data_IF_609084861431
#
_entry.id   IF_609084861431
#
_cell.length_a   1.000
_cell.length_b   1.000
_cell.length_c   1.000
_cell.angle_alpha   90.00
_cell.angle_beta   90.00
_cell.angle_gamma   90.00
#
_symmetry.space_group_name_H-M   'P 1'
#
loop_
_entity.id
_entity.type
_entity.pdbx_description
1 polymer ?
#
# COMPACT_ATOMS: atom_id res chain seq x y z
N UNK A 1 -64.74 21.16 27.50
CA UNK A 1 -65.86 20.43 28.90
C UNK A 1 -64.92 19.82 29.67
N UNK A 2 -64.15 19.71 30.78
CA UNK A 2 -64.37 19.10 31.48
C UNK A 2 -62.78 18.67 32.04
N UNK A 3 -61.95 19.24 32.71
CA UNK A 3 -61.87 19.27 34.35
C UNK A 3 -61.16 18.03 34.54
N UNK A 4 -59.72 18.69 35.02
CA UNK A 4 -58.63 18.64 36.26
C UNK A 4 -59.35 17.60 37.11
N UNK A 5 -57.92 16.96 37.72
CA UNK A 5 -57.14 16.79 39.04
C UNK A 5 -56.41 16.78 39.11
N UNK A 6 -54.88 17.37 39.15
CA UNK A 6 -54.25 17.21 40.90
C UNK A 6 -54.48 15.79 41.62
N UNK A 7 -53.30 15.50 41.77
CA UNK A 7 -52.63 14.76 43.30
C UNK A 7 -51.41 14.62 43.04
N UNK A 8 -50.65 15.70 43.98
CA UNK A 8 -49.61 15.04 44.40
C UNK A 8 -49.95 14.35 46.38
N UNK A 9 -48.68 13.44 46.59
CA UNK A 9 -48.69 13.82 47.54
C UNK A 9 -47.04 12.30 47.34
N UNK A 10 -46.13 13.34 48.61
CA UNK A 10 -45.66 12.72 49.53
C UNK A 10 -44.16 12.26 48.93
N UNK A 11 -43.29 13.61 49.47
CA UNK A 11 -41.68 13.23 50.05
C UNK A 11 -41.67 12.32 51.25
N UNK A 12 -40.68 11.02 50.67
CA UNK A 12 -39.83 10.36 51.24
C UNK A 12 -38.65 10.84 51.24
N UNK A 13 -37.54 11.46 52.13
CA UNK A 13 -36.53 11.51 51.85
C UNK A 13 -35.52 10.45 52.57
N UNK A 14 -35.09 9.52 51.62
CA UNK A 14 -34.23 8.40 51.95
C UNK A 14 -32.86 8.90 51.71
N UNK A 15 -32.07 9.02 53.07
CA UNK A 15 -30.79 9.32 52.90
C UNK A 15 -30.00 7.79 52.78
N UNK A 16 -30.01 7.81 51.90
CA UNK A 16 -28.87 6.71 51.39
C UNK A 16 -27.40 7.40 51.42
N UNK A 17 -27.24 6.83 52.25
CA UNK A 17 -25.46 7.39 52.72
C UNK A 17 -24.74 6.37 51.43
N UNK A 18 -24.56 7.26 50.68
CA UNK A 18 -23.43 6.09 49.67
C UNK A 18 -22.06 6.46 50.21
N UNK A 19 -21.27 5.37 50.34
CA UNK A 19 -19.77 5.70 50.88
C UNK A 19 -19.20 6.17 49.65
N UNK A 20 -18.62 7.71 49.83
CA UNK A 20 -17.27 7.98 49.54
C UNK A 20 -16.37 6.95 48.83
N UNK A 21 -15.98 7.03 48.10
CA UNK A 21 -15.53 5.81 47.34
C UNK A 21 -13.78 6.90 47.11
N UNK A 22 -13.42 6.97 48.15
CA UNK A 22 -11.80 7.91 48.13
C UNK A 22 -11.00 6.89 47.06
N UNK A 23 -11.24 7.19 45.36
CA UNK A 23 -10.51 7.14 44.54
C UNK A 23 -8.67 7.70 45.04
N UNK A 24 -8.14 6.61 45.57
CA UNK A 24 -6.87 7.08 45.60
C UNK A 24 -6.16 7.44 44.05
N UNK A 25 -6.26 8.64 43.47
CA UNK A 25 -5.14 8.69 42.29
C UNK A 25 -3.61 8.77 43.03
N UNK A 26 -3.22 7.60 43.11
CA UNK A 26 -2.21 7.44 42.84
C UNK A 26 -1.68 5.78 42.04
N UNK A 27 -2.23 5.79 40.93
CA UNK A 27 -2.23 4.89 40.16
C UNK A 27 -0.52 5.98 38.74
N UNK A 28 0.35 5.80 39.72
CA UNK A 28 1.55 6.45 38.48
C UNK A 28 1.84 5.07 37.45
N UNK A 29 1.70 5.64 36.48
CA UNK A 29 1.24 4.47 35.24
C UNK A 29 2.81 3.96 34.49
N UNK A 30 3.07 3.11 35.82
CA UNK A 30 4.37 2.12 35.66
C UNK A 30 4.35 1.02 34.77
N UNK A 31 4.67 1.21 33.10
CA UNK A 31 4.50 0.05 32.57
C UNK A 31 4.80 -1.24 33.17
N UNK A 32 4.23 -2.12 33.35
CA UNK A 32 4.27 -3.67 33.96
C UNK A 32 5.53 -4.39 32.98
N UNK A 33 6.51 -3.96 33.47
CA UNK A 33 8.01 -4.73 32.63
C UNK A 33 8.29 -6.10 33.49
N UNK A 34 7.83 -7.04 32.54
CA UNK A 34 8.41 -8.39 33.03
C UNK A 34 9.50 -8.84 32.89
N UNK A 35 10.50 -8.63 33.69
CA UNK A 35 11.64 -9.27 33.42
C UNK A 35 12.62 -10.57 33.70
N UNK A 36 13.14 -11.31 33.13
CA UNK A 36 13.50 -12.55 33.23
C UNK A 36 14.94 -12.15 32.81
N UNK A 37 15.94 -12.49 34.05
CA UNK A 37 17.58 -12.70 33.72
C UNK A 37 18.30 -13.95 35.03
N UNK A 38 19.15 -14.11 34.39
CA UNK A 38 20.65 -14.77 35.06
C UNK A 38 21.23 -14.07 36.09
N UNK A 39 21.55 -12.85 36.49
CA UNK A 39 21.59 -11.86 37.34
C UNK A 39 21.45 -10.48 36.81
N UNK A 40 21.36 -9.94 38.12
CA UNK A 40 21.11 -8.43 38.00
C UNK A 40 22.34 -7.47 39.09
N UNK A 41 22.06 -6.37 38.83
CA UNK A 41 23.16 -5.60 39.80
C UNK A 41 22.41 -4.26 40.00
N UNK A 42 22.23 -4.08 41.05
CA UNK A 42 21.75 -2.28 41.07
C UNK A 42 23.25 -1.43 42.16
N UNK A 43 23.01 -0.34 41.01
CA UNK A 43 24.25 0.64 41.14
C UNK A 43 22.90 1.88 42.29
N UNK A 44 23.65 2.18 43.53
CA UNK A 44 22.80 2.72 44.21
C UNK A 44 22.44 4.11 44.03
N UNK A 45 24.18 4.53 43.54
CA UNK A 45 24.54 5.98 43.31
C UNK A 45 24.27 6.41 41.87
N UNK A 46 23.61 5.54 41.04
CA UNK A 46 22.71 6.16 39.80
C UNK A 46 21.36 5.81 39.56
N UNK A 47 20.70 5.16 40.47
CA UNK A 47 19.71 4.15 40.36
C UNK A 47 19.53 3.54 39.11
N UNK A 48 20.26 3.08 38.65
CA UNK A 48 20.13 1.96 37.45
C UNK A 48 20.45 0.36 37.99
N UNK A 49 19.47 -0.29 37.83
CA UNK A 49 19.28 -2.07 37.45
C UNK A 49 20.60 -2.44 35.89
N UNK A 50 21.16 -3.23 36.59
CA UNK A 50 22.04 -4.23 35.33
C UNK A 50 21.65 -5.18 35.29
N UNK A 51 20.85 -5.77 34.31
CA UNK A 51 20.54 -7.20 33.52
C UNK A 51 21.76 -7.90 33.02
N UNK A 52 21.65 -9.14 33.31
CA UNK A 52 23.10 -9.50 32.28
C UNK A 52 22.03 -10.75 31.91
N UNK A 53 22.42 -11.29 30.54
CA UNK A 53 21.62 -12.34 29.57
C UNK A 53 19.77 -11.95 29.68
N UNK A 54 19.43 -10.89 29.50
CA UNK A 54 18.33 -10.83 29.99
C UNK A 54 17.10 -10.62 29.21
N UNK A 55 15.88 -11.18 29.53
CA UNK A 55 15.17 -11.17 28.52
C UNK A 55 13.39 -10.10 29.35
N UNK A 56 13.19 -8.82 28.64
CA UNK A 56 12.37 -7.83 29.10
C UNK A 56 11.37 -7.81 28.10
N UNK A 57 9.72 -7.66 28.68
CA UNK A 57 8.92 -8.02 28.08
C UNK A 57 7.29 -6.74 28.52
N UNK A 58 6.91 -5.69 27.25
CA UNK A 58 5.88 -5.31 28.07
C UNK A 58 5.01 -4.87 26.48
N UNK A 59 3.95 -4.33 27.08
CA UNK A 59 2.96 -4.56 25.89
C UNK A 59 2.89 -5.22 24.34
N UNK A 60 3.46 -6.44 24.84
CA UNK A 60 4.15 -7.12 23.58
C UNK A 60 5.00 -7.40 22.87
N UNK A 61 5.90 -6.15 23.07
CA UNK A 61 7.49 -6.07 22.72
C UNK A 61 8.32 -7.17 23.82
N UNK A 62 9.23 -7.33 23.31
CA UNK A 62 10.34 -8.48 23.53
C UNK A 62 11.27 -8.31 23.40
N UNK A 63 12.43 -7.59 24.67
CA UNK A 63 13.92 -7.01 24.34
C UNK A 63 15.01 -8.54 24.63
N UNK A 64 15.64 -8.89 24.44
CA UNK A 64 16.39 -10.12 24.55
C UNK A 64 17.94 -9.27 24.27
N UNK A 65 18.82 -9.48 25.47
CA UNK A 65 20.27 -8.86 25.59
C UNK A 65 21.12 -9.30 26.07
N UNK A 66 22.19 -9.34 25.90
CA UNK A 66 23.38 -9.70 26.91
C UNK A 66 23.54 -8.96 28.05
N UNK A 67 23.59 -7.44 27.87
CA UNK A 67 23.56 -6.62 28.84
C UNK A 67 22.64 -5.51 28.89
N UNK A 68 21.18 -5.55 29.63
CA UNK A 68 20.16 -4.40 29.71
C UNK A 68 20.64 -3.59 31.00
N UNK A 69 20.75 -2.07 30.94
CA UNK A 69 20.27 -1.33 31.61
C UNK A 69 19.00 -0.64 32.04
N UNK A 70 18.20 -0.56 32.90
CA UNK A 70 17.08 0.38 32.87
C UNK A 70 17.53 1.15 34.50
N UNK A 71 16.46 2.36 34.23
CA UNK A 71 16.89 3.46 35.12
C UNK A 71 15.03 3.61 35.44
N UNK A 72 14.64 3.31 36.46
CA UNK A 72 13.17 3.45 36.87
C UNK A 72 12.70 5.40 36.53
N UNK A 73 13.25 5.61 36.84
CA UNK A 73 12.90 7.48 37.26
C UNK A 73 12.93 7.78 35.80
N UNK A 74 13.30 7.62 34.72
CA UNK A 74 13.52 8.09 33.69
C UNK A 74 13.14 6.71 32.49
N UNK A 75 12.21 6.07 32.90
CA UNK A 75 11.71 5.28 31.84
C UNK A 75 12.82 4.54 31.10
N UNK A 76 13.81 4.65 31.11
CA UNK A 76 15.05 4.73 30.22
C UNK A 76 15.43 3.43 30.34
N UNK A 77 15.78 2.18 29.10
CA UNK A 77 15.95 0.78 28.94
C UNK A 77 17.34 1.33 28.06
N UNK A 78 18.62 1.56 27.99
CA UNK A 78 19.05 0.77 27.60
C UNK A 78 20.15 -0.59 27.26
N UNK A 79 19.99 -1.00 26.03
CA UNK A 79 20.61 -2.62 25.88
C UNK A 79 21.93 -2.37 24.77
N UNK A 80 22.91 -3.38 24.86
CA UNK A 80 24.22 -3.20 24.39
C UNK A 80 24.92 -4.51 24.27
N UNK A 81 25.65 -4.51 22.42
CA UNK A 81 26.01 -5.94 22.24
C UNK A 81 25.09 -6.34 21.07
N UNK A 82 24.36 -7.99 21.43
CA UNK A 82 23.75 -8.44 20.73
C UNK A 82 22.01 -8.41 21.30
N UNK A 83 21.66 -7.28 20.35
CA UNK A 83 20.03 -6.78 21.21
C UNK A 83 18.97 -7.56 19.99
N UNK A 84 18.16 -8.19 20.48
CA UNK A 84 17.08 -8.54 19.75
C UNK A 84 15.82 -8.62 20.47
N UNK A 85 15.21 -7.62 19.22
CA UNK A 85 13.63 -7.17 19.48
C UNK A 85 12.43 -7.74 18.98
N UNK A 86 11.50 -8.27 19.21
CA UNK A 86 10.41 -9.55 18.85
C UNK A 86 8.85 -8.84 19.11
N UNK A 87 8.74 -7.84 17.78
CA UNK A 87 7.05 -7.53 18.20
C UNK A 87 6.05 -8.13 17.04
N UNK A 88 5.19 -9.07 17.40
CA UNK A 88 4.49 -9.80 16.64
C UNK A 88 5.26 -10.68 15.84
N UNK A 89 4.96 -10.23 14.38
CA UNK A 89 5.61 -11.16 13.27
C UNK A 89 7.21 -10.51 13.04
N UNK A 90 7.32 -9.09 13.24
CA UNK A 90 8.76 -8.46 13.53
C UNK A 90 9.95 -8.83 13.98
N UNK A 91 11.22 -8.89 13.46
CA UNK A 91 12.42 -9.31 14.77
C UNK A 91 13.16 -8.50 13.97
N UNK A 92 13.81 -8.01 14.63
CA UNK A 92 14.88 -6.85 14.63
C UNK A 92 16.09 -7.18 15.82
N UNK A 93 17.07 -7.23 14.86
CA UNK A 93 18.72 -7.10 15.71
C UNK A 93 19.45 -6.20 15.33
N UNK A 94 20.09 -5.47 16.75
CA UNK A 94 20.91 -4.34 16.63
C UNK A 94 22.05 -4.15 17.38
N UNK A 95 22.81 -3.62 17.61
CA UNK A 95 23.99 -3.47 18.85
C UNK A 95 23.78 -2.68 19.49
N UNK A 96 23.23 -1.51 19.27
CA UNK A 96 22.25 -0.71 20.40
C UNK A 96 20.87 -0.23 20.43
N UNK A 97 20.67 -0.34 21.65
CA UNK A 97 19.08 -0.06 21.77
C UNK A 97 18.76 0.93 22.86
N UNK A 98 18.12 2.03 22.66
CA UNK A 98 17.58 3.20 23.56
C UNK A 98 16.63 3.11 23.64
N UNK A 99 15.60 3.15 24.63
CA UNK A 99 14.26 3.25 24.60
C UNK A 99 13.42 3.99 25.69
N UNK A 100 12.61 4.75 25.76
CA UNK A 100 11.83 4.76 27.20
C UNK A 100 10.61 4.18 26.86
N UNK A 101 10.68 3.35 27.88
CA UNK A 101 9.60 2.44 27.77
C UNK A 101 8.35 3.27 28.46
N UNK A 102 8.23 3.71 28.72
CA UNK A 102 6.71 4.88 28.91
C UNK A 102 6.33 5.68 27.78
N UNK A 103 6.61 6.07 27.04
CA UNK A 103 6.11 6.74 25.73
C UNK A 103 6.63 5.97 23.95
N UNK A 104 7.78 4.91 24.95
CA UNK A 104 7.79 4.16 23.19
C UNK A 104 9.02 4.98 22.27
N UNK A 105 9.64 5.82 22.89
CA UNK A 105 10.56 6.87 21.90
C UNK A 105 11.71 5.85 21.94
N UNK A 106 12.47 6.17 21.01
CA UNK A 106 14.00 5.50 21.05
C UNK A 106 14.81 5.55 19.77
N UNK A 107 15.98 4.83 19.59
CA UNK A 107 17.03 4.84 18.88
C UNK A 107 17.71 3.69 19.17
N UNK A 108 17.62 2.96 17.70
CA UNK A 108 18.22 1.82 17.19
C UNK A 108 19.58 1.92 16.51
N UNK A 109 20.61 1.24 16.31
CA UNK A 109 21.77 1.72 15.61
C UNK A 109 22.25 0.06 15.10
N UNK A 110 22.58 0.02 13.50
CA UNK A 110 23.05 -0.63 13.33
C UNK A 110 22.50 -1.95 13.43
N UNK A 111 21.00 -1.44 12.51
CA UNK A 111 19.59 -2.39 12.81
C UNK A 111 19.00 -2.91 11.83
N UNK A 112 18.85 -4.32 11.90
CA UNK A 112 18.24 -5.69 10.70
C UNK A 112 17.50 -5.68 11.04
N UNK A 113 16.29 -5.37 10.67
CA UNK A 113 14.83 -5.91 10.92
C UNK A 113 14.01 -6.98 9.81
N UNK A 114 13.64 -8.02 9.96
CA UNK A 114 12.77 -9.08 9.23
C UNK A 114 11.23 -8.95 9.63
N UNK A 115 10.43 -8.91 8.72
CA UNK A 115 8.96 -8.85 8.85
C UNK A 115 8.61 -9.85 7.67
N UNK A 116 8.24 -10.90 8.91
CA UNK A 116 7.97 -12.32 8.68
C UNK A 116 6.68 -12.80 7.42
N UNK A 117 5.59 -11.37 8.19
CA UNK A 117 4.68 -10.94 7.43
C UNK A 117 4.84 -10.97 5.40
N UNK A 118 6.13 -9.84 4.91
CA UNK A 118 5.87 -9.80 3.89
C UNK A 118 7.63 -10.45 3.31
N UNK A 119 8.01 -11.03 4.16
CA UNK A 119 9.36 -12.13 3.93
C UNK A 119 10.49 -10.99 3.41
N UNK A 120 10.34 -9.39 3.92
CA UNK A 120 10.63 -8.81 3.54
C UNK A 120 12.27 -8.28 4.78
N UNK A 121 13.79 -8.07 4.04
CA UNK A 121 14.47 -7.31 5.18
C UNK A 121 14.92 -5.73 5.02
N UNK A 122 15.12 -4.87 6.17
CA UNK A 122 15.21 -3.83 6.46
C UNK A 122 16.58 -3.68 6.68
N UNK A 123 17.75 -2.91 6.63
CA UNK A 123 18.65 -2.58 7.18
C UNK A 123 18.67 -1.19 7.56
N UNK A 124 19.56 -0.43 8.19
CA UNK A 124 19.57 1.00 8.92
C UNK A 124 20.88 1.11 9.65
N UNK A 125 21.71 2.39 9.76
CA UNK A 125 22.06 2.61 10.05
C UNK A 125 21.80 3.08 11.41
N UNK A 126 21.01 3.88 11.37
CA UNK A 126 20.14 4.38 12.36
C UNK A 126 18.43 4.31 12.19
N UNK A 127 17.57 3.67 13.70
CA UNK A 127 16.35 4.10 13.19
C UNK A 127 15.82 4.97 14.56
N UNK A 128 15.16 5.97 14.64
CA UNK A 128 14.14 6.18 15.46
C UNK A 128 12.59 6.28 15.52
N UNK A 129 12.60 5.61 16.62
CA UNK A 129 11.42 5.91 17.03
C UNK A 129 11.26 6.89 17.74
N UNK A 130 10.17 7.91 16.57
CA UNK A 130 9.38 9.28 16.99
C UNK A 130 7.57 8.91 17.78
N UNK A 131 7.23 7.78 17.76
CA UNK A 131 5.81 7.82 18.39
C UNK A 131 5.60 6.53 18.02
N UNK A 132 4.28 5.91 18.44
CA UNK A 132 3.80 4.67 18.49
C UNK A 132 3.51 4.07 17.34
N UNK A 133 3.49 4.83 16.31
CA UNK A 133 3.65 4.00 14.99
C UNK A 133 4.61 4.75 14.06
N UNK A 134 5.17 5.50 14.34
CA UNK A 134 6.50 6.39 13.32
C UNK A 134 7.88 6.51 13.88
N UNK A 135 8.29 6.10 12.86
CA UNK A 135 10.06 5.80 12.61
C UNK A 135 10.39 6.56 12.04
N UNK A 136 11.78 7.01 11.90
CA UNK A 136 12.65 7.52 11.00
C UNK A 136 13.90 7.07 10.73
N UNK A 137 14.40 6.25 9.23
CA UNK A 137 15.31 5.82 9.31
C UNK A 137 16.49 6.78 8.50
N UNK A 138 17.66 6.17 8.70
CA UNK A 138 18.72 7.01 8.02
C UNK A 138 19.61 5.39 7.50
N UNK A 139 19.77 5.72 6.31
CA UNK A 139 20.82 4.99 5.49
C UNK A 139 20.00 3.62 5.12
N UNK A 140 18.98 3.26 4.89
CA UNK A 140 17.78 2.34 5.00
C UNK A 140 18.70 1.78 3.29
N UNK A 141 18.27 0.13 3.99
CA UNK A 141 18.09 -0.66 3.02
C UNK A 141 17.19 -1.93 2.52
N UNK A 142 16.31 -1.97 1.79
CA UNK A 142 14.84 -2.64 1.48
C UNK A 142 15.25 -3.99 0.61
N UNK A 143 14.81 -4.84 1.07
CA UNK A 143 14.98 -6.04 -0.19
C UNK A 143 14.22 -7.11 0.73
N UNK A 144 13.85 -8.21 -0.69
CA UNK A 144 13.00 -9.72 -0.14
C UNK A 144 13.93 -10.57 -0.89
N UNK A 145 15.24 -10.21 -0.49
CA UNK A 145 16.37 -11.22 -0.88
C UNK A 145 17.00 -11.31 0.32
N UNK A 146 17.92 -12.37 0.37
CA UNK A 146 18.94 -12.05 1.90
C UNK A 146 19.60 -11.38 1.25
N UNK A 147 19.77 -10.72 2.61
CA UNK A 147 20.04 -9.30 2.89
C UNK A 147 22.03 -9.24 2.36
N UNK A 148 22.87 -10.25 3.06
CA UNK A 148 24.42 -10.22 2.42
C UNK A 148 24.32 -10.15 1.03
N UNK A 149 23.35 -11.12 0.00
CA UNK A 149 23.94 -11.26 -1.38
C UNK A 149 22.68 -10.65 -1.91
N UNK A 150 21.80 -9.28 -1.85
CA UNK A 150 20.32 -9.47 -2.34
C UNK A 150 20.54 -9.51 -4.28
N UNK A 151 19.50 -10.30 -4.69
CA UNK A 151 19.82 -10.04 -6.49
C UNK A 151 19.05 -8.52 -6.40
N UNK A 152 18.19 -8.20 -5.60
CA UNK A 152 17.91 -6.78 -5.85
C UNK A 152 17.79 -5.85 -4.76
N UNK A 153 17.91 -4.56 -4.59
CA UNK A 153 18.09 -3.66 -3.64
C UNK A 153 17.40 -2.43 -3.53
N UNK A 154 16.62 -1.82 -2.78
CA UNK A 154 16.56 -0.32 -2.62
C UNK A 154 17.39 0.37 -1.80
N UNK A 155 17.87 1.29 -1.67
CA UNK A 155 18.27 2.31 -1.30
C UNK A 155 17.78 3.27 -0.53
N UNK A 156 17.53 3.75 0.62
CA UNK A 156 17.33 5.07 0.65
C UNK A 156 18.00 6.09 1.90
N UNK A 157 18.05 7.12 1.87
CA UNK A 157 18.83 8.26 2.70
C UNK A 157 17.67 8.55 3.55
N UNK A 158 17.20 8.70 3.51
CA UNK A 158 16.38 9.18 4.91
C UNK A 158 14.50 8.15 4.42
N UNK A 159 13.97 7.51 5.43
CA UNK A 159 13.02 6.85 5.00
C UNK A 159 11.98 6.75 6.77
N UNK A 160 11.00 7.80 6.72
CA UNK A 160 9.54 7.86 7.58
C UNK A 160 8.88 7.07 6.97
N UNK A 161 8.83 5.63 7.95
CA UNK A 161 7.95 4.70 8.17
C UNK A 161 6.80 5.02 9.04
N UNK A 162 5.58 4.43 8.63
CA UNK A 162 4.38 4.82 9.41
C UNK A 162 3.59 3.48 9.10
N UNK A 163 3.45 2.66 10.34
CA UNK A 163 2.95 1.78 10.59
C UNK A 163 1.53 1.65 10.20
N UNK A 164 0.52 2.45 9.92
CA UNK A 164 -0.90 2.59 9.95
C UNK A 164 -1.19 3.57 8.56
N UNK A 165 -0.20 4.02 7.59
CA UNK A 165 -0.29 5.19 7.10
C UNK A 165 0.36 4.94 5.31
N UNK A 166 0.96 6.09 4.72
CA UNK A 166 2.01 6.24 3.91
C UNK A 166 3.63 6.04 4.53
N UNK A 167 4.54 5.40 4.20
CA UNK A 167 5.63 5.44 4.75
C UNK A 167 6.17 6.27 2.96
N UNK A 168 7.36 6.85 3.68
CA UNK A 168 7.97 7.62 2.29
C UNK A 168 9.42 7.38 2.11
N UNK A 169 10.34 8.10 1.26
CA UNK A 169 11.62 7.51 1.29
C UNK A 169 12.47 8.31 0.41
N UNK A 170 13.53 9.25 0.41
CA UNK A 170 14.15 10.07 -0.26
C UNK A 170 15.83 9.89 -0.82
N UNK A 171 15.44 10.04 -1.92
CA UNK A 171 16.67 9.60 -2.92
C UNK A 171 16.96 8.23 -2.96
N UNK A 172 15.89 7.67 -3.15
CA UNK A 172 15.93 5.97 -3.34
C UNK A 172 16.90 5.74 -4.66
N UNK A 173 17.49 4.59 -4.31
CA UNK A 173 18.31 4.53 -5.54
C UNK A 173 17.74 2.44 -5.67
N UNK A 174 17.08 2.16 -6.54
CA UNK A 174 16.75 1.07 -7.23
C UNK A 174 18.71 0.27 -7.80
N UNK A 175 18.62 -1.06 -7.27
CA UNK A 175 19.64 -1.69 -7.77
C UNK A 175 19.60 -3.33 -8.18
N UNK A 176 20.30 -3.73 -8.92
CA UNK A 176 20.39 -5.05 -9.30
C UNK A 176 21.37 -5.93 -9.21
N UNK A 177 21.82 -6.52 -8.38
CA UNK A 177 23.42 -7.62 -8.16
C UNK A 177 24.23 -6.07 -8.07
N UNK A 178 23.51 -5.18 -7.29
CA UNK A 178 24.70 -3.94 -6.69
C UNK A 178 24.80 -2.98 -7.65
N UNK A 179 24.18 -2.98 -8.64
CA UNK A 179 24.43 -2.14 -9.94
C UNK A 179 23.31 -1.23 -9.83
N UNK A 180 23.36 0.11 -10.04
CA UNK A 180 22.04 1.42 -9.86
C UNK A 180 21.37 1.19 -11.02
N UNK A 181 20.08 1.06 -11.21
CA UNK A 181 19.48 0.47 -12.34
C UNK A 181 18.39 2.06 -12.11
N UNK A 182 17.93 2.20 -11.15
CA UNK A 182 17.20 3.88 -11.04
C UNK A 182 16.86 4.51 -9.96
N UNK A 183 16.69 5.74 -10.01
CA UNK A 183 16.76 6.57 -9.25
C UNK A 183 15.28 7.40 -8.92
N UNK A 184 14.76 7.05 -7.27
CA UNK A 184 13.63 8.21 -7.39
C UNK A 184 14.69 8.81 -6.36
N UNK A 185 14.13 10.16 -6.42
CA UNK A 185 14.02 11.54 -6.10
C UNK A 185 12.92 11.29 -4.14
N UNK A 186 12.34 10.96 -4.57
CA UNK A 186 11.12 10.99 -3.51
C UNK A 186 10.09 9.48 -4.03
N UNK A 187 9.98 8.49 -3.02
CA UNK A 187 9.06 7.45 -2.91
C UNK A 187 8.33 7.33 -1.89
N UNK A 188 6.90 6.89 -2.55
CA UNK A 188 5.97 6.56 -0.90
C UNK A 188 5.27 5.63 -1.38
N UNK A 189 4.98 4.40 -0.15
CA UNK A 189 4.48 3.44 -0.68
C UNK A 189 3.24 3.41 0.72
N UNK A 190 2.16 2.56 0.77
CA UNK A 190 1.19 2.50 1.76
C UNK A 190 1.86 1.58 2.52
N UNK A 191 1.55 1.18 3.74
CA UNK A 191 2.29 0.38 4.92
C UNK A 191 0.75 -0.26 5.58
N UNK A 192 -0.23 -0.02 5.35
CA UNK A 192 -1.57 -1.07 5.42
C UNK A 192 -1.75 -1.55 4.68
N UNK A 193 -1.88 -3.18 4.93
CA UNK A 193 -2.93 -3.88 3.83
C UNK A 193 -4.49 -3.46 3.19
N UNK A 194 -4.88 -2.36 3.29
CA UNK A 194 -5.95 -1.98 3.02
C UNK A 194 -5.87 -1.66 1.87
N UNK A 195 -6.68 -1.48 0.97
CA UNK A 195 -7.31 -0.96 -0.54
C UNK A 195 -6.93 0.47 -0.22
N UNK A 196 -6.17 1.39 -0.96
CA UNK A 196 -5.46 2.63 -0.74
C UNK A 196 -5.43 3.65 -1.88
N UNK A 197 -5.92 4.63 -2.32
CA UNK A 197 -5.89 5.34 -3.56
C UNK A 197 -4.05 5.72 -4.03
N UNK A 198 -3.19 5.81 -4.80
CA UNK A 198 -2.21 6.37 -5.20
C UNK A 198 -1.61 5.97 -6.68
N UNK A 199 -0.24 5.94 -6.70
CA UNK A 199 -0.03 5.49 -8.44
C UNK A 199 0.37 4.49 -8.13
N UNK A 200 -0.17 3.87 -9.03
CA UNK A 200 0.83 1.94 -9.27
C UNK A 200 1.96 2.41 -10.03
N UNK A 201 2.69 1.53 -9.84
CA UNK A 201 3.81 1.41 -10.77
C UNK A 201 3.78 1.77 -12.27
N UNK A 202 4.58 2.21 -13.25
CA UNK A 202 4.25 2.39 -14.46
C UNK A 202 4.46 1.09 -15.47
N UNK A 203 3.18 0.90 -16.20
CA UNK A 203 3.50 0.46 -17.19
C UNK A 203 4.46 0.77 -18.61
N UNK A 204 5.06 0.05 -18.31
CA UNK A 204 5.96 0.04 -20.33
C UNK A 204 6.23 -1.14 -21.21
N UNK A 205 4.97 -0.84 -22.25
CA UNK A 205 5.61 -2.17 -23.50
C UNK A 205 6.01 -1.30 -24.48
N UNK A 206 6.64 -2.59 -25.20
CA UNK A 206 7.18 -2.66 -25.98
C UNK A 206 6.30 -2.71 -27.55
N UNK A 207 5.44 -2.14 -28.17
CA UNK A 207 4.44 -3.00 -28.87
C UNK A 207 5.44 -2.40 -30.44
N UNK A 208 5.93 -3.91 -31.09
CA UNK A 208 6.16 -3.45 -32.29
C UNK A 208 5.35 -4.42 -33.41
N UNK A 209 4.65 -3.97 -34.26
CA UNK A 209 3.55 -4.88 -35.17
C UNK A 209 4.72 -5.28 -36.07
N UNK A 210 4.75 -6.72 -36.53
CA UNK A 210 5.20 -6.93 -37.59
C UNK A 210 4.32 -6.96 -39.24
N UNK A 211 3.28 -6.52 -38.96
CA UNK A 211 2.07 -6.73 -40.00
C UNK A 211 1.87 -5.58 -40.61
N UNK A 212 2.41 -4.02 -40.24
CA UNK A 212 2.47 -2.67 -40.52
C UNK A 212 3.58 -2.07 -40.50
N UNK A 213 4.15 -1.37 -41.71
CA UNK A 213 4.92 -0.29 -41.50
C UNK A 213 4.75 0.82 -40.34
N UNK A 214 3.49 0.68 -39.44
CA UNK A 214 2.88 1.39 -38.45
C UNK A 214 3.68 0.59 -36.95
N UNK A 215 4.42 0.71 -36.63
CA UNK A 215 5.04 0.43 -35.35
C UNK A 215 4.19 1.10 -34.23
N UNK A 216 3.82 1.14 -33.29
CA UNK A 216 3.51 2.12 -32.31
C UNK A 216 4.80 2.41 -31.55
N UNK A 217 5.83 1.66 -31.18
CA UNK A 217 7.22 2.33 -30.59
C UNK A 217 6.96 1.82 -29.19
N UNK A 218 7.12 2.35 -28.45
CA UNK A 218 7.14 2.64 -26.67
C UNK A 218 5.78 3.14 -26.43
N UNK A 219 4.96 2.21 -25.56
CA UNK A 219 3.93 2.67 -24.61
C UNK A 219 4.42 3.02 -22.93
N UNK A 220 4.52 4.25 -22.73
CA UNK A 220 4.58 4.12 -21.52
C UNK A 220 3.10 4.57 -20.78
N UNK A 221 2.78 4.19 -19.39
CA UNK A 221 1.16 4.31 -18.85
C UNK A 221 2.29 4.75 -17.82
N UNK A 222 1.03 5.77 -16.98
CA UNK A 222 1.39 6.02 -15.50
C UNK A 222 -0.65 6.00 -14.73
N UNK A 223 -0.64 4.88 -14.50
CA UNK A 223 -1.58 4.50 -13.09
C UNK A 223 -1.61 4.98 -12.16
N UNK A 224 -2.96 5.69 -11.93
CA UNK A 224 -3.32 5.89 -10.94
C UNK A 224 -4.78 5.53 -10.54
N UNK A 225 -4.90 4.69 -8.89
CA UNK A 225 -5.37 3.70 -8.74
C UNK A 225 -6.37 4.74 -7.49
N UNK A 226 -7.92 4.64 -7.71
CA UNK A 226 -8.73 5.41 -6.67
C UNK A 226 -9.17 4.32 -5.84
N UNK A 227 -8.93 3.96 -4.92
CA UNK A 227 -10.15 3.10 -3.97
C UNK A 227 -11.04 4.35 -3.56
N UNK A 228 -12.40 4.01 -3.98
CA UNK A 228 -13.70 4.98 -3.68
C UNK A 228 -14.41 4.85 -2.25
N UNK A 229 -14.21 3.24 -2.45
CA UNK A 229 -15.23 2.65 -1.00
C UNK A 229 -14.38 1.37 -1.14
N UNK A 230 -14.75 0.57 0.22
CA UNK A 230 -14.07 -1.35 -0.18
C UNK A 230 -14.83 -2.01 -1.17
N UNK A 231 -15.95 -1.33 -1.85
CA UNK A 231 -16.54 -2.10 -2.96
C UNK A 231 -16.97 -1.34 -4.59
N UNK A 232 -15.90 -0.45 -4.43
CA UNK A 232 -15.65 0.28 -5.79
C UNK A 232 -13.93 1.12 -5.87
N UNK A 233 -13.36 0.48 -6.87
CA UNK A 233 -12.45 1.30 -7.25
C UNK A 233 -12.70 1.35 -8.82
N UNK A 234 -10.99 2.36 -9.23
CA UNK A 234 -11.47 2.96 -10.25
C UNK A 234 -9.69 3.63 -10.49
N UNK A 235 -9.36 2.76 -11.60
CA UNK A 235 -7.57 3.08 -12.32
C UNK A 235 -7.69 3.77 -13.60
N UNK A 236 -7.19 4.81 -13.52
CA UNK A 236 -6.94 6.22 -14.25
C UNK A 236 -5.15 5.81 -14.67
N UNK A 237 -4.99 5.64 -16.52
CA UNK A 237 -3.91 5.68 -16.72
C UNK A 237 -3.82 6.58 -17.92
N UNK A 238 -2.80 7.58 -17.56
CA UNK A 238 -2.76 8.74 -18.66
C UNK A 238 -1.44 7.46 -19.58
N UNK A 239 -1.23 7.41 -20.76
CA UNK A 239 -0.21 6.66 -21.63
C UNK A 239 0.08 7.60 -22.66
N UNK A 240 1.17 7.58 -23.09
CA UNK A 240 2.14 7.85 -23.96
C UNK A 240 2.39 6.81 -25.01
N UNK A 241 2.49 7.26 -26.27
CA UNK A 241 2.67 6.32 -27.20
C UNK A 241 3.62 7.30 -28.00
N UNK A 242 5.12 6.75 -27.89
CA UNK A 242 6.24 7.14 -28.78
C UNK A 242 5.69 7.69 -30.29
N UNK A 243 5.06 7.07 -31.44
CA UNK A 243 4.66 7.18 -32.47
C UNK A 243 3.49 7.49 -32.57
N UNK A 244 2.30 7.62 -31.51
CA UNK A 244 0.63 7.43 -32.32
C UNK A 244 0.18 8.80 -31.42
N UNK A 245 0.92 8.72 -30.32
CA UNK A 245 0.70 10.22 -29.58
C UNK A 245 0.09 9.88 -27.83
N UNK A 246 -1.37 10.20 -27.42
CA UNK A 246 -1.58 9.88 -26.39
C UNK A 246 -2.86 9.15 -25.66
N UNK A 247 -2.56 8.65 -24.80
CA UNK A 247 -3.97 7.79 -24.69
C UNK A 247 -4.63 8.11 -23.02
N UNK A 248 -5.91 8.09 -22.50
CA UNK A 248 -6.64 7.40 -21.56
C UNK A 248 -7.44 6.81 -21.53
N UNK A 249 -7.17 5.69 -20.11
CA UNK A 249 -7.99 4.66 -19.87
C UNK A 249 -8.04 4.46 -18.65
N UNK A 250 -9.84 4.33 -18.43
CA UNK A 250 -9.97 4.22 -17.37
C UNK A 250 -11.18 2.50 -17.35
N UNK A 251 -10.53 2.55 -15.88
CA UNK A 251 -11.04 0.73 -15.30
C UNK A 251 -11.89 1.11 -13.94
N UNK A 252 -13.18 1.17 -13.79
CA UNK A 252 -14.15 1.00 -12.85
C UNK A 252 -14.61 -0.61 -12.63
N UNK A 253 -14.44 -0.52 -11.57
CA UNK A 253 -15.03 -1.97 -10.68
C UNK A 253 -15.62 -1.78 -9.66
N UNK A 254 -16.74 -3.03 -9.47
CA UNK A 254 -17.79 -2.56 -8.52
C UNK A 254 -17.85 -4.19 -8.17
N UNK A 255 -18.25 -4.35 -6.82
CA UNK A 255 -19.15 -5.36 -6.04
C UNK A 255 -20.10 -5.15 -4.82
N UNK A 256 -21.28 -4.15 -5.08
CA UNK A 256 -21.98 -3.74 -4.39
C UNK A 256 -22.76 -4.14 -3.11
N UNK A 257 -22.82 -5.55 -3.65
CA UNK A 257 -23.51 -6.99 -2.74
C UNK A 257 -22.77 -8.31 -3.24
N UNK A 258 -22.93 -8.92 -2.32
CA UNK A 258 -22.75 -10.77 -2.89
C UNK A 258 -22.80 -11.48 -3.92
N UNK A 259 -24.17 -10.74 -4.27
CA UNK A 259 -24.50 -11.12 -5.80
C UNK A 259 -24.48 -10.02 -6.47
N UNK A 260 -23.96 -8.59 -6.78
CA UNK A 260 -23.80 -8.08 -7.65
C UNK A 260 -22.92 -6.92 -7.68
N UNK A 261 -21.95 -7.36 -8.93
CA UNK A 261 -20.72 -6.85 -9.14
C UNK A 261 -20.77 -6.97 -11.03
N UNK A 262 -19.77 -5.81 -11.45
CA UNK A 262 -19.30 -5.55 -12.52
C UNK A 262 -18.40 -4.50 -12.74
N UNK A 263 -17.94 -4.26 -13.97
CA UNK A 263 -17.38 -3.24 -14.24
C UNK A 263 -17.24 -2.61 -15.55
N UNK A 264 -16.50 -1.41 -15.91
CA UNK A 264 -16.75 -0.43 -17.32
C UNK A 264 -15.35 -0.14 -17.92
N UNK A 265 -14.89 -0.73 -18.34
CA UNK A 265 -13.50 -0.32 -19.38
C UNK A 265 -13.83 0.29 -20.06
N UNK A 266 -13.22 1.84 -20.56
CA UNK A 266 -12.77 2.77 -21.49
C UNK A 266 -11.23 3.11 -21.22
N UNK A 267 -11.29 3.19 -23.08
CA UNK A 267 -9.68 3.37 -23.66
C UNK A 267 -10.04 4.39 -24.67
N UNK A 268 -9.26 5.55 -24.54
CA UNK A 268 -9.18 6.27 -25.66
C UNK A 268 -7.76 6.52 -25.86
N UNK A 269 -7.29 6.81 -27.33
CA UNK A 269 -6.22 7.04 -27.52
C UNK A 269 -6.44 8.41 -28.53
N UNK A 270 -5.64 9.15 -28.64
CA UNK A 270 -5.77 10.23 -29.30
C UNK A 270 -4.18 10.60 -30.27
N UNK A 271 -4.54 9.82 -31.23
CA UNK A 271 -3.44 9.91 -32.55
C UNK A 271 -2.79 11.04 -33.36
N UNK A 272 -1.84 11.01 -33.62
CA UNK A 272 -1.38 11.95 -34.66
C UNK A 272 -1.98 11.93 -35.53
N UNK A 273 -2.36 12.61 -36.51
CA UNK A 273 -2.54 12.76 -37.91
C UNK A 273 -1.56 12.19 -38.73
N UNK A 274 -1.76 10.85 -39.44
CA UNK A 274 -1.17 10.20 -40.13
C UNK A 274 -0.57 10.85 -41.75
N UNK A 275 -1.55 11.83 -41.61
CA UNK A 275 -0.54 12.65 -42.64
C UNK A 275 -0.10 14.33 -42.78
N UNK A 276 0.52 14.47 -41.20
CA UNK A 276 0.87 15.32 -40.86
C UNK A 276 2.48 15.23 -41.18
N UNK A 277 3.08 16.03 -42.68
CA UNK A 277 4.36 15.85 -42.93
C UNK A 277 5.67 15.95 -41.86
N UNK A 278 5.26 16.81 -40.73
CA UNK A 278 6.02 16.74 -39.43
C UNK A 278 6.29 15.37 -38.59
N UNK A 279 4.92 14.13 -39.04
CA UNK A 279 4.98 12.95 -38.52
C UNK A 279 6.11 12.27 -38.98
N UNK A 280 7.51 12.24 -38.45
CA UNK A 280 8.52 11.65 -39.08
C UNK A 280 8.20 9.99 -39.25
N UNK A 281 7.10 9.49 -38.64
CA UNK A 281 6.89 7.90 -37.85
C UNK A 281 6.25 7.24 -38.98
N UNK A 282 7.04 7.82 -40.52
CA UNK A 282 6.48 6.84 -41.63
C UNK A 282 5.06 7.68 -42.54
N UNK A 283 5.44 8.37 -42.95
CA UNK A 283 4.39 8.67 -44.16
C UNK A 283 3.76 7.50 -44.80
N UNK A 284 2.64 7.19 -44.61
CA UNK A 284 1.61 5.81 -45.53
C UNK A 284 1.72 6.92 -47.63
N UNK A 285 1.89 6.01 -47.60
CA UNK A 285 1.19 6.41 -49.22
C UNK A 285 0.26 6.97 -49.31
N UNK A 286 -0.40 7.40 -50.36
CA UNK A 286 -1.49 8.45 -50.34
C UNK A 286 -2.96 7.43 -50.86
N UNK A 287 -2.45 5.72 -51.18
CA UNK A 287 -3.47 4.92 -51.41
C UNK A 287 -3.45 4.16 -50.27
N UNK A 288 -2.74 4.00 -49.41
CA UNK A 288 -2.33 3.03 -48.39
C UNK A 288 -3.33 4.18 -47.31
N UNK A 289 -3.30 5.53 -47.16
CA UNK A 289 -3.96 6.21 -46.70
C UNK A 289 -6.12 5.96 -46.71
N UNK A 290 -5.68 6.14 -47.99
CA UNK A 290 -7.07 5.57 -48.72
C UNK A 290 -7.95 4.70 -48.87
N UNK A 291 -7.10 3.69 -47.76
CA UNK A 291 -7.76 2.18 -47.82
C UNK A 291 -7.89 1.96 -46.60
N UNK A 292 -7.27 2.86 -45.79
CA UNK A 292 -7.06 2.84 -44.30
C UNK A 292 -8.23 3.72 -43.31
N UNK A 293 -9.42 3.35 -42.40
CA UNK A 293 -9.94 3.45 -42.24
C UNK A 293 -9.42 4.37 -40.25
N UNK A 294 -8.39 5.27 -40.40
CA UNK A 294 -8.17 5.53 -39.13
C UNK A 294 -8.84 6.97 -38.75
N UNK A 295 -8.93 6.86 -37.88
CA UNK A 295 -9.73 8.08 -36.99
C UNK A 295 -9.01 8.64 -35.74
N UNK A 296 -8.60 9.41 -35.81
CA UNK A 296 -7.56 10.80 -34.83
C UNK A 296 -8.39 10.40 -33.47
N UNK A 297 -9.25 9.63 -32.94
CA UNK A 297 -9.57 9.47 -31.88
C UNK A 297 -10.18 7.89 -31.84
N UNK A 298 -9.71 7.25 -31.35
CA UNK A 298 -9.67 5.77 -31.28
C UNK A 298 -9.71 5.40 -30.19
N UNK A 299 -10.78 4.51 -29.75
CA UNK A 299 -11.68 3.84 -28.62
C UNK A 299 -12.16 2.61 -28.70
N UNK A 300 -11.89 2.21 -26.86
CA UNK A 300 -13.00 0.73 -26.74
C UNK A 300 -13.54 1.03 -25.32
N UNK A 301 -14.80 0.54 -25.71
CA UNK A 301 -15.77 0.33 -24.96
C UNK A 301 -16.02 -0.88 -24.31
N UNK A 302 -16.02 -1.52 -23.09
CA UNK A 302 -16.68 -2.84 -22.30
C UNK A 302 -17.12 -2.43 -21.29
N UNK A 303 -18.65 -3.06 -20.93
CA UNK A 303 -19.39 -3.45 -20.06
C UNK A 303 -19.22 -4.70 -19.23
N UNK A 304 -19.51 -4.81 -18.27
CA UNK A 304 -19.67 -6.23 -17.90
C UNK A 304 -20.55 -6.33 -16.31
N UNK A 305 -21.39 -6.50 -16.35
CA UNK A 305 -22.12 -6.83 -15.41
C UNK A 305 -22.92 -7.82 -15.44
N UNK A 306 -22.51 -8.44 -13.57
CA UNK A 306 -23.26 -9.80 -13.25
C UNK A 306 -23.87 -9.65 -12.10
N UNK A 307 -25.45 -10.21 -12.01
CA UNK A 307 -26.49 -9.77 -10.74
C UNK A 307 -26.65 -11.95 -10.49
N UNK A 308 -26.56 -11.89 -9.43
CA UNK A 308 -27.36 -12.77 -8.82
C UNK A 308 -28.84 -13.04 -8.30
N UNK A 309 -29.66 -13.35 -8.70
CA UNK A 309 -31.45 -12.82 -8.86
C UNK A 309 -31.68 -13.76 -7.55
N UNK A 310 -31.45 -15.14 -7.48
CA UNK A 310 -31.68 -15.87 -6.58
C UNK A 310 -30.97 -17.18 -6.52
N UNK A 311 -30.26 -18.07 -5.44
CA UNK A 311 -29.63 -19.11 -5.28
C UNK A 311 -29.46 -19.67 -6.73
N UNK A 312 -29.83 -20.01 -7.83
CA UNK A 312 -29.55 -20.78 -8.98
C UNK A 312 -29.45 -20.05 -10.67
N UNK A 313 -30.52 -18.43 -10.08
CA UNK A 313 -30.26 -17.52 -11.60
C UNK A 313 -29.42 -16.62 -11.33
N UNK A 314 -28.61 -16.39 -12.47
CA UNK A 314 -27.92 -14.90 -12.87
C UNK A 314 -28.08 -14.55 -13.94
N UNK A 315 -28.06 -13.33 -14.12
CA UNK A 315 -28.05 -12.70 -15.05
C UNK A 315 -26.85 -11.74 -15.05
N UNK A 316 -26.56 -11.77 -16.47
CA UNK A 316 -25.23 -11.80 -17.21
C UNK A 316 -25.30 -10.45 -18.19
N UNK A 317 -24.70 -9.12 -18.16
CA UNK A 317 -25.27 -8.71 -19.10
C UNK A 317 -23.53 -7.98 -19.68
N UNK A 318 -23.25 -8.38 -21.21
CA UNK A 318 -21.80 -7.53 -21.74
C UNK A 318 -22.23 -6.78 -22.82
N UNK A 319 -21.27 -5.65 -23.23
CA UNK A 319 -21.32 -4.87 -24.42
C UNK A 319 -20.19 -4.45 -24.35
N UNK A 320 -19.67 -4.74 -25.28
CA UNK A 320 -18.49 -4.11 -26.26
C UNK A 320 -18.55 -3.39 -27.47
N UNK A 321 -17.36 -2.48 -27.70
CA UNK A 321 -17.50 -1.67 -28.63
C UNK A 321 -16.10 -1.17 -29.31
N UNK A 322 -15.55 -0.96 -30.18
CA UNK A 322 -14.60 -0.14 -30.89
C UNK A 322 -14.82 0.70 -31.67
N UNK A 323 -13.56 1.74 -31.52
CA UNK A 323 -14.37 2.67 -32.57
C UNK A 323 -14.03 2.12 -34.50
N UNK A 324 -13.15 1.24 -34.11
CA UNK A 324 -12.60 0.70 -35.39
C UNK A 324 -11.95 -0.69 -35.49
N UNK A 325 -12.03 -1.73 -36.49
CA UNK A 325 -11.22 -3.13 -36.80
C UNK A 325 -10.31 -3.54 -36.37
N UNK A 326 -9.26 -2.02 -36.12
CA UNK A 326 -7.75 -2.14 -36.18
C UNK A 326 -7.71 -2.10 -35.04
N UNK A 327 -8.41 -1.23 -34.45
CA UNK A 327 -7.78 -1.52 -32.33
C UNK A 327 -7.24 -2.69 -31.78
N UNK A 328 -8.28 -3.37 -31.84
CA UNK A 328 -7.70 -4.83 -31.26
C UNK A 328 -5.81 -5.02 -31.38
N UNK A 329 -6.05 -4.94 -32.94
CA UNK A 329 -4.53 -5.43 -33.41
C UNK A 329 -3.46 -4.09 -32.59
N UNK A 330 -3.34 -3.43 -32.99
CA UNK A 330 -2.34 -2.86 -32.44
C UNK A 330 -2.36 -1.93 -31.60
N UNK A 331 -3.53 -2.22 -30.46
CA UNK A 331 -3.47 -1.49 -28.96
C UNK A 331 -3.47 -3.15 -27.88
N UNK A 332 -4.36 -4.02 -28.44
CA UNK A 332 -4.49 -5.35 -27.49
C UNK A 332 -3.20 -6.38 -28.42
N UNK A 333 -2.69 -6.37 -29.00
CA UNK A 333 -1.85 -7.01 -29.91
C UNK A 333 -2.85 -8.48 -30.15
N UNK A 334 -3.76 -8.38 -30.50
CA UNK A 334 -4.83 -9.67 -30.68
C UNK A 334 -4.46 -10.17 -32.41
N UNK A 335 -3.88 -11.36 -32.53
CA UNK A 335 -3.34 -11.61 -33.80
C UNK A 335 -4.94 -11.62 -34.83
N UNK A 336 -5.73 -12.62 -34.01
CA UNK A 336 -7.02 -12.92 -34.83
C UNK A 336 -7.97 -12.10 -33.96
N UNK A 337 -8.45 -10.31 -34.40
CA UNK A 337 -9.08 -10.00 -34.07
C UNK A 337 -10.70 -10.25 -34.35
N UNK A 338 -11.67 -10.30 -33.37
CA UNK A 338 -12.94 -10.38 -33.54
C UNK A 338 -12.97 -9.55 -34.69
N UNK A 339 -14.43 -10.30 -35.64
CA UNK A 339 -14.90 -9.21 -36.50
C UNK A 339 -16.19 -8.59 -36.17
N UNK A 340 -16.17 -8.74 -35.29
CA UNK A 340 -18.02 -7.78 -34.49
C UNK A 340 -17.04 -6.93 -33.76
N UNK A 341 -16.97 -5.53 -34.26
CA UNK A 341 -16.87 -4.06 -34.05
C UNK A 341 -17.52 -3.87 -32.82
N UNK A 342 -18.71 -4.48 -32.34
CA UNK A 342 -19.76 -4.20 -31.45
C UNK A 342 -20.51 -5.80 -31.10
N UNK A 343 -20.48 -5.73 -29.86
CA UNK A 343 -21.61 -6.75 -29.06
C UNK A 343 -21.78 -6.44 -28.01
N UNK A 344 -23.51 -7.03 -27.76
CA UNK A 344 -24.34 -6.77 -26.54
C UNK A 344 -24.82 -8.02 -26.70
N UNK A 345 -24.70 -8.21 -25.42
CA UNK A 345 -25.22 -9.87 -24.67
C UNK A 345 -25.84 -9.58 -23.56
N UNK A 346 -27.32 -10.24 -23.12
CA UNK A 346 -27.95 -10.54 -22.18
C UNK A 346 -28.23 -11.49 -22.10
N UNK A 347 -27.62 -12.77 -20.93
CA UNK A 347 -27.82 -14.35 -20.62
C UNK A 347 -28.65 -14.50 -19.18
N UNK A 348 -29.51 -15.48 -19.08
CA UNK A 348 -30.05 -15.89 -17.44
C UNK A 348 -29.30 -17.23 -17.34
N UNK A 349 -28.68 -17.25 -16.77
CA UNK A 349 -27.96 -18.90 -16.47
C UNK A 349 -28.45 -18.91 -15.42
N UNK A 350 -29.55 -20.34 -15.69
CA UNK A 350 -30.18 -20.97 -14.51
C UNK A 350 -29.54 -22.38 -14.11
N UNK A 351 -29.05 -23.01 -13.12
CA UNK A 351 -28.95 -24.37 -12.44
C UNK A 351 -30.14 -24.80 -12.25
N UNK A 352 -30.34 -26.23 -12.57
CA UNK A 352 -31.30 -27.58 -12.13
C UNK A 352 -30.82 -27.94 -10.95
#
# INVERSE_FOLDING_TARGET
MKSAKCLIPWLMLFFVSLPVQVFSQNDLDIPQLSIQTQSYFHNPDTGTFIYRNAKVEWEGITVESTEIHYHPETNRLTAKGYVRVTEGEIVAVMDELEINVKDGTGIFRDTIVYDASNKAYMTAKEVRRVGPNQYVAQTCTFTTCNPKSPAWQITGSEVNYYTQNFSSSRSSILKFGGVPVFFFPYLAWPTVKRRQSGFLPPEYLIIRSSVRKWDLGYRFGIPYFWAIDPEQDLTLTYDWVERRGTGLRMDYQYALTEGMRGGIKYQQFFERDPRDPENESGSLSANEIESTDLRPKRFKFEFNHNLQLDDRSRLIFSALAYSDSQFQKEYELVEKPSLTAQNLSASINRQF
#
